data_IF_913631007760
#
_entry.id   IF_913631007760
#
_cell.length_a   1.000
_cell.length_b   1.000
_cell.length_c   1.000
_cell.angle_alpha   90.00
_cell.angle_beta   90.00
_cell.angle_gamma   90.00
#
_symmetry.space_group_name_H-M   'P 1'
#
loop_
_entity.id
_entity.type
_entity.pdbx_description
1 polymer ?
#
# COMPACT_ATOMS: atom_id res chain seq x y z
N UNK A 1 -7.53 40.07 45.91
CA UNK A 1 -6.00 39.23 45.35
C UNK A 1 -7.12 38.09 45.15
N UNK A 2 -6.34 37.86 43.78
CA UNK A 2 -7.03 36.73 43.22
C UNK A 2 -8.62 36.58 42.10
N UNK A 3 -8.36 36.82 40.70
CA UNK A 3 -9.12 36.57 40.04
C UNK A 3 -9.02 36.73 38.91
N UNK A 4 -7.65 35.82 38.62
CA UNK A 4 -6.97 35.63 37.28
C UNK A 4 -8.20 35.19 36.09
N UNK A 5 -8.61 36.31 35.15
CA UNK A 5 -9.08 35.67 34.02
C UNK A 5 -8.49 35.33 32.95
N UNK A 6 -8.57 33.90 32.62
CA UNK A 6 -8.45 33.52 31.37
C UNK A 6 -9.56 33.56 30.19
N UNK A 7 -9.05 33.62 28.82
CA UNK A 7 -9.79 33.82 27.87
C UNK A 7 -9.98 32.75 26.97
N UNK A 8 -11.64 32.69 26.95
CA UNK A 8 -11.65 31.25 26.04
C UNK A 8 -10.77 31.06 25.16
N UNK A 9 -10.13 29.90 25.16
CA UNK A 9 -9.72 29.43 24.17
C UNK A 9 -10.42 29.12 22.76
N UNK A 10 -9.86 30.05 21.64
CA UNK A 10 -10.21 29.36 20.22
C UNK A 10 -10.50 28.47 20.35
N UNK A 11 -11.39 27.08 20.16
CA UNK A 11 -11.70 25.84 19.40
C UNK A 11 -11.68 26.25 17.91
N UNK A 12 -10.01 26.23 17.64
CA UNK A 12 -9.64 25.98 16.46
C UNK A 12 -10.15 24.79 15.58
N UNK A 13 -11.50 24.95 14.92
CA UNK A 13 -11.73 24.05 14.12
C UNK A 13 -11.15 22.86 12.66
N UNK A 14 -9.84 22.41 13.67
CA UNK A 14 -9.69 21.31 12.04
C UNK A 14 -10.33 20.08 12.87
N UNK A 15 -11.90 20.50 12.35
CA UNK A 15 -12.91 19.06 12.08
C UNK A 15 -11.68 18.04 10.79
N UNK A 16 -10.69 17.49 11.18
CA UNK A 16 -10.27 16.28 10.38
C UNK A 16 -11.18 15.51 10.73
N UNK A 17 -11.86 15.03 10.66
CA UNK A 17 -12.62 13.92 10.74
C UNK A 17 -12.11 12.44 11.08
N UNK A 18 -11.96 11.99 11.99
CA UNK A 18 -11.41 10.66 12.29
C UNK A 18 -11.54 9.64 11.22
N UNK A 19 -11.41 9.74 9.83
CA UNK A 19 -11.40 8.34 9.60
C UNK A 19 -10.90 7.28 10.03
N UNK A 20 -12.41 6.30 10.56
CA UNK A 20 -11.35 5.57 11.90
C UNK A 20 -10.44 4.60 11.46
N UNK A 21 -10.41 3.85 12.89
CA UNK A 21 -9.02 2.51 12.99
C UNK A 21 -9.12 2.15 11.54
N UNK A 22 -10.75 1.34 11.15
CA UNK A 22 -10.42 0.72 10.14
C UNK A 22 -10.02 0.69 9.02
N UNK A 23 -9.79 1.47 8.33
CA UNK A 23 -8.87 1.97 7.02
C UNK A 23 -7.70 1.84 7.17
N UNK A 24 -6.97 2.48 8.40
CA UNK A 24 -5.40 2.45 8.19
C UNK A 24 -5.46 0.89 8.76
N UNK A 25 -6.43 0.03 9.66
CA UNK A 25 -5.79 -1.33 9.61
C UNK A 25 -5.53 -1.93 8.46
N UNK A 26 -7.08 -1.58 7.01
CA UNK A 26 -6.78 -2.45 6.00
C UNK A 26 -5.42 -2.10 5.19
N UNK A 27 -5.22 -0.88 5.49
CA UNK A 27 -3.94 -0.12 4.71
C UNK A 27 -2.88 -0.75 4.98
N UNK A 28 -2.45 -1.08 6.38
CA UNK A 28 -1.30 -1.84 7.49
C UNK A 28 -1.44 -3.38 6.95
N UNK A 29 -2.61 -3.87 7.00
CA UNK A 29 -2.66 -5.35 6.02
C UNK A 29 -2.80 -5.49 5.17
N UNK A 30 -2.99 -4.56 4.10
CA UNK A 30 -2.62 -4.88 2.80
C UNK A 30 -1.10 -4.59 2.35
N UNK A 31 -0.72 -3.75 3.16
CA UNK A 31 1.04 -3.19 2.93
C UNK A 31 1.31 -4.56 3.37
N UNK A 32 1.67 -5.03 4.36
CA UNK A 32 2.12 -6.36 4.92
C UNK A 32 2.28 -7.68 4.24
N UNK A 33 1.00 -7.49 3.56
CA UNK A 33 0.36 -8.93 2.94
C UNK A 33 1.56 -8.69 1.58
N UNK A 34 1.19 -7.33 0.57
CA UNK A 34 2.22 -7.38 -0.30
C UNK A 34 4.06 -7.32 0.00
N UNK A 35 4.44 -6.78 1.20
CA UNK A 35 5.38 -7.29 1.57
C UNK A 35 5.70 -8.82 1.29
N UNK A 36 4.76 -9.50 2.14
CA UNK A 36 5.31 -10.76 2.32
C UNK A 36 5.16 -11.45 0.20
N UNK A 37 4.39 -11.30 -0.36
CA UNK A 37 4.10 -11.66 -1.32
C UNK A 37 5.86 -11.20 -2.43
N UNK A 38 6.23 -10.42 -2.12
CA UNK A 38 7.86 -9.55 -2.42
C UNK A 38 8.28 -10.00 -1.58
N UNK A 39 8.61 -10.93 -0.27
CA UNK A 39 9.72 -11.19 0.25
C UNK A 39 10.29 -12.67 -0.36
N UNK A 40 11.75 -12.79 -0.22
CA UNK A 40 12.63 -13.76 -0.66
C UNK A 40 11.79 -15.08 -0.60
N UNK A 41 11.33 -15.80 0.45
CA UNK A 41 10.78 -16.65 0.79
C UNK A 41 9.74 -16.68 0.09
N UNK A 42 8.41 -16.35 -0.38
CA UNK A 42 7.17 -16.26 -1.01
C UNK A 42 7.36 -16.41 -2.40
N UNK A 43 8.43 -15.00 -3.05
CA UNK A 43 9.14 -15.03 -4.63
C UNK A 43 10.28 -16.60 -4.33
N UNK A 44 10.83 -17.16 -3.94
CA UNK A 44 11.66 -18.79 -4.26
C UNK A 44 10.00 -19.77 -3.78
N UNK A 45 9.12 -19.56 -3.79
CA UNK A 45 7.96 -20.78 -3.45
C UNK A 45 7.10 -20.49 -4.72
N UNK A 46 6.49 -18.91 -5.32
CA UNK A 46 5.96 -19.08 -5.82
C UNK A 46 6.09 -18.29 -7.26
N UNK A 47 6.10 -19.64 -7.87
CA UNK A 47 6.28 -19.67 -9.12
C UNK A 47 5.28 -18.45 -10.12
N UNK A 48 4.18 -18.22 -9.78
CA UNK A 48 3.33 -17.24 -10.44
C UNK A 48 3.78 -15.89 -10.12
N UNK A 49 3.83 -15.51 -8.64
CA UNK A 49 4.63 -14.31 -8.86
C UNK A 49 5.65 -13.96 -9.85
N UNK A 50 6.46 -15.01 -9.65
CA UNK A 50 7.83 -15.02 -10.76
C UNK A 50 7.34 -14.88 -12.60
N UNK A 51 6.70 -15.63 -12.51
CA UNK A 51 6.15 -15.35 -14.19
C UNK A 51 5.21 -14.06 -14.81
N UNK A 52 4.60 -13.74 -13.44
CA UNK A 52 4.57 -12.14 -13.61
C UNK A 52 4.95 -11.37 -13.47
N UNK A 53 6.05 -11.37 -12.60
CA UNK A 53 7.59 -10.15 -13.05
C UNK A 53 7.87 -10.25 -14.47
N UNK A 54 8.20 -9.12 -15.20
CA UNK A 54 9.00 -8.92 -16.49
C UNK A 54 10.53 -8.52 -16.39
N UNK A 55 11.08 -8.43 -17.68
CA UNK A 55 12.24 -8.23 -17.44
C UNK A 55 12.33 -7.26 -16.71
N UNK A 56 12.03 -6.28 -15.99
CA UNK A 56 12.45 -4.75 -14.84
C UNK A 56 12.30 -5.56 -13.80
N UNK A 57 11.41 -6.71 -13.18
CA UNK A 57 10.75 -7.07 -12.05
C UNK A 57 9.58 -6.02 -11.81
N UNK A 58 8.62 -5.90 -12.76
CA UNK A 58 7.60 -5.27 -12.68
C UNK A 58 6.70 -6.34 -12.44
N UNK A 59 5.23 -5.80 -12.45
CA UNK A 59 3.95 -7.11 -12.17
C UNK A 59 2.40 -5.33 -12.13
N UNK A 60 1.73 -5.93 -12.96
CA UNK A 60 0.58 -5.31 -12.68
C UNK A 60 -0.15 -5.07 -12.05
N UNK A 61 -0.20 -3.61 -11.22
CA UNK A 61 -1.65 -3.85 -10.20
C UNK A 61 -2.41 -4.83 -10.82
N UNK A 62 -3.25 -4.97 -11.46
CA UNK A 62 -3.87 -5.79 -11.40
C UNK A 62 -3.81 -7.42 -11.21
N UNK A 63 -2.89 -7.39 -11.52
CA UNK A 63 -2.15 -9.04 -10.88
C UNK A 63 -2.02 -8.77 -9.75
N UNK A 64 -1.78 -8.03 -9.13
CA UNK A 64 -1.83 -8.09 -7.20
C UNK A 64 -2.92 -7.44 -6.92
N UNK A 65 -3.94 -7.12 -7.53
CA UNK A 65 -5.23 -6.78 -7.01
C UNK A 65 -6.74 -8.19 -7.28
N UNK A 66 -5.83 -9.10 -8.22
CA UNK A 66 -6.36 -10.06 -8.24
C UNK A 66 -6.01 -11.15 -7.28
N UNK A 67 -5.25 -11.55 -6.53
CA UNK A 67 -4.73 -12.50 -5.85
C UNK A 67 -5.74 -12.53 -4.81
N UNK A 68 -6.25 -13.70 -4.20
CA UNK A 68 -7.31 -13.94 -3.16
C UNK A 68 -7.13 -13.69 -1.92
N UNK A 69 -5.52 -13.17 -1.23
CA UNK A 69 -5.67 -12.47 0.06
C UNK A 69 -5.90 -11.01 0.05
N UNK A 70 -5.65 -10.04 -1.26
CA UNK A 70 -5.56 -9.10 -1.38
C UNK A 70 -7.24 -8.88 -1.95
N UNK A 71 -7.92 -9.90 -2.41
CA UNK A 71 -9.55 -9.30 -2.60
C UNK A 71 -10.04 -9.81 -1.51
N UNK A 72 -9.50 -10.52 -0.53
CA UNK A 72 -9.96 -10.62 0.85
C UNK A 72 -10.14 -9.36 1.81
N UNK A 73 -8.97 -8.96 1.87
CA UNK A 73 -8.76 -7.05 2.70
C UNK A 73 -9.65 -6.64 1.88
N UNK A 74 -9.22 -6.12 0.32
CA UNK A 74 -10.09 -4.99 -0.29
C UNK A 74 -10.36 -5.06 -1.45
N UNK A 75 -11.59 -5.01 -1.76
CA UNK A 75 -11.90 -5.39 -3.55
C UNK A 75 -11.58 -4.07 -4.74
N UNK A 76 -10.88 -2.77 -3.96
CA UNK A 76 -10.56 -1.74 -4.78
C UNK A 76 -9.07 -1.52 -4.81
N UNK A 77 -8.80 -1.68 -6.25
CA UNK A 77 -6.77 -1.36 -6.35
C UNK A 77 -6.47 -0.26 -5.87
N UNK A 78 -7.26 0.89 -5.91
CA UNK A 78 -6.89 2.34 -5.22
C UNK A 78 -6.55 2.09 -3.59
N UNK A 79 -7.52 0.72 -2.71
CA UNK A 79 -6.82 0.87 -1.72
C UNK A 79 -5.54 0.19 -1.70
N UNK A 80 -4.65 -0.47 -2.86
CA UNK A 80 -3.81 -1.46 -2.70
C UNK A 80 -2.44 -0.02 -2.67
N UNK A 81 -2.63 0.63 -3.88
CA UNK A 81 -2.10 1.68 -4.28
C UNK A 81 -2.00 2.66 -3.17
N UNK A 82 -2.73 3.16 -2.10
CA UNK A 82 -2.96 3.99 -0.92
C UNK A 82 -1.78 2.73 -0.15
N UNK A 83 -2.23 1.78 -0.20
CA UNK A 83 -1.45 1.14 0.98
C UNK A 83 0.25 1.29 1.13
N UNK A 84 0.59 0.69 -0.45
CA UNK A 84 1.69 0.73 -0.88
C UNK A 84 2.34 1.92 -0.96
N UNK A 85 1.65 3.26 -1.46
CA UNK A 85 2.28 4.50 -1.73
C UNK A 85 3.38 5.02 -0.87
N UNK A 86 3.11 4.29 0.46
CA UNK A 86 4.17 4.68 1.35
C UNK A 86 5.02 3.32 1.75
N UNK A 87 4.91 2.41 1.35
CA UNK A 87 5.86 1.29 1.86
C UNK A 87 7.20 1.66 1.23
N UNK A 88 8.28 1.25 2.06
CA UNK A 88 9.68 1.37 1.39
C UNK A 88 10.49 -0.08 0.67
N UNK A 89 9.73 -1.23 0.83
CA UNK A 89 9.50 -2.20 -0.19
C UNK A 89 9.47 -2.55 -1.23
N UNK A 90 8.32 -2.14 -1.93
CA UNK A 90 7.75 -1.79 -2.98
C UNK A 90 7.04 -0.77 -3.47
N UNK A 91 7.66 -0.50 -4.52
CA UNK A 91 7.75 0.54 -5.74
C UNK A 91 6.38 0.21 -7.03
N UNK A 92 5.89 1.73 -6.61
CA UNK A 92 4.92 1.85 -7.90
C UNK A 92 5.17 3.23 -8.76
N UNK A 93 4.96 2.15 -10.02
CA UNK A 93 5.10 3.67 -10.72
C UNK A 93 3.75 3.56 -12.21
N UNK A 94 3.51 4.66 -12.78
CA UNK A 94 2.64 4.97 -13.40
C UNK A 94 2.69 4.93 -14.83
N UNK A 95 2.60 3.79 -15.52
CA UNK A 95 2.81 3.59 -16.50
C UNK A 95 1.97 4.41 -17.68
N UNK A 96 2.04 5.18 -18.76
CA UNK A 96 1.02 6.37 -19.16
C UNK A 96 0.45 5.62 -20.27
N UNK A 97 -0.75 5.65 -19.36
CA UNK A 97 -2.01 5.06 -19.88
C UNK A 97 -3.16 5.09 -18.59
N UNK A 98 -4.48 5.84 -18.71
CA UNK A 98 -5.42 5.78 -17.82
C UNK A 98 -5.63 4.92 -16.38
N UNK A 99 -5.09 3.40 -16.34
CA UNK A 99 -5.19 3.03 -15.89
C UNK A 99 -4.01 1.62 -15.43
N UNK A 100 -2.61 2.36 -15.86
CA UNK A 100 -1.78 1.58 -16.08
C UNK A 100 -0.52 1.71 -14.78
N UNK A 101 -1.39 0.84 -13.40
CA UNK A 101 -0.55 1.27 -12.94
C UNK A 101 0.67 0.11 -12.61
N UNK A 102 1.93 -0.31 -11.83
CA UNK A 102 2.52 -0.89 -12.26
C UNK A 102 3.47 -1.30 -10.31
N UNK A 103 3.70 -2.59 -10.12
CA UNK A 103 3.99 -2.75 -8.53
C UNK A 103 5.50 -3.53 -9.44
N UNK A 104 6.74 -3.17 -8.79
CA UNK A 104 8.02 -3.91 -8.33
C UNK A 104 9.02 -3.90 -6.77
N UNK A 105 9.46 -4.79 -6.26
CA UNK A 105 10.65 -4.69 -5.71
C UNK A 105 11.58 -4.00 -5.26
N UNK A 106 11.56 -3.62 -4.39
CA UNK A 106 12.22 -2.08 -4.30
C UNK A 106 14.08 -2.97 -4.01
N UNK A 107 13.90 -3.72 -2.97
CA UNK A 107 15.17 -4.53 -3.46
C UNK A 107 15.72 -5.44 -3.80
N UNK A 108 16.72 -6.00 -4.32
CA UNK A 108 16.88 -7.67 -4.65
C UNK A 108 15.76 -7.59 -5.80
N UNK A 109 15.34 -7.26 -6.53
CA UNK A 109 14.85 -7.92 -7.63
C UNK A 109 15.42 -8.67 -8.79
N UNK A 110 16.71 -7.95 -9.14
CA UNK A 110 17.38 -8.70 -10.16
C UNK A 110 17.63 -10.23 -9.82
N UNK A 111 17.88 -11.07 -8.80
CA UNK A 111 17.67 -12.06 -8.24
C UNK A 111 16.42 -12.82 -8.40
N UNK A 112 15.41 -12.15 -8.92
CA UNK A 112 13.98 -13.09 -9.10
C UNK A 112 13.50 -12.94 -10.50
N UNK A 113 14.06 -12.17 -11.44
CA UNK A 113 13.96 -12.24 -12.83
C UNK A 113 14.48 -13.22 -14.19
#
# INVERSE_FOLDING_TARGET
>A
MHGVYYPPQQVGGRGAIPAGPAKEQILAAVRQQVEYYFSVENLCKDLFLRQRMDAEGWIPLPVIAGFNRIRMMTPEPAVVLEAIQGSAVVEVEAVGGADGHRLRKMSDWQSWV
#
